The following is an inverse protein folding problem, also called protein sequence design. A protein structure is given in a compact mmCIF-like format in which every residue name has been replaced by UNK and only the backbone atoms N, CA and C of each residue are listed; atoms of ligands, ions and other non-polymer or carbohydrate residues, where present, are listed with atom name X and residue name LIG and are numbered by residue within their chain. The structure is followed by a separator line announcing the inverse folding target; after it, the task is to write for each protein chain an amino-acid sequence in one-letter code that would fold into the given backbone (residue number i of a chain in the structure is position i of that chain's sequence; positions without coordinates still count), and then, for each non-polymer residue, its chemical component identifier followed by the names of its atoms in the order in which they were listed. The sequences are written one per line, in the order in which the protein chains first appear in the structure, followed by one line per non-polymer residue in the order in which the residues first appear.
data_IF_401611284741
#
_entry.id   IF_401611284741
#
_cell.length_a   1.000
_cell.length_b   1.000
_cell.length_c   1.000
_cell.angle_alpha   90.00
_cell.angle_beta   90.00
_cell.angle_gamma   90.00
#
_symmetry.space_group_name_H-M   'P 1'
#
loop_
_entity.id
_entity.type
_entity.pdbx_description
1 polymer ?
#
# COMPACT_ATOMS: atom_id res chain seq x y z
N UNK A 1 -2.57 24.52 -24.97
CA UNK A 1 -1.47 23.42 -24.58
C UNK A 1 -1.67 23.62 -22.97
N UNK A 2 -2.26 22.86 -22.54
CA UNK A 2 -1.72 22.48 -21.10
C UNK A 2 -0.49 21.92 -20.83
N UNK A 3 0.39 23.02 -20.67
CA UNK A 3 2.24 22.77 -20.56
C UNK A 3 2.10 22.01 -19.03
N UNK A 4 2.22 20.50 -18.70
CA UNK A 4 2.22 20.06 -18.00
C UNK A 4 3.39 20.40 -16.55
N UNK A 5 3.20 20.26 -15.23
CA UNK A 5 3.99 20.75 -14.44
C UNK A 5 5.30 20.08 -14.91
N UNK A 6 5.78 18.92 -15.18
CA UNK A 6 6.83 18.89 -15.78
C UNK A 6 6.88 18.35 -17.17
N UNK A 7 7.43 19.25 -18.20
CA UNK A 7 7.20 19.30 -19.68
C UNK A 7 7.29 17.67 -20.34
N UNK A 8 6.27 16.94 -20.85
CA UNK A 8 6.37 15.96 -20.92
C UNK A 8 6.36 14.62 -19.85
N UNK A 9 6.78 14.99 -18.60
CA UNK A 9 6.90 14.02 -17.72
C UNK A 9 5.86 13.98 -16.85
N UNK A 10 5.19 14.92 -15.95
CA UNK A 10 3.91 14.55 -15.59
C UNK A 10 3.02 16.39 -15.85
N UNK A 11 2.01 15.00 -16.41
CA UNK A 11 1.87 14.02 -17.06
C UNK A 11 2.70 13.71 -18.15
N UNK A 12 2.81 12.41 -18.07
CA UNK A 12 3.98 11.73 -18.93
C UNK A 12 3.21 11.36 -20.29
N UNK A 13 4.24 12.07 -21.67
CA UNK A 13 4.30 11.61 -22.96
C UNK A 13 3.71 9.84 -22.69
N UNK A 14 3.57 9.91 -24.16
CA UNK A 14 3.06 8.44 -24.25
C UNK A 14 4.43 7.97 -24.24
N UNK A 15 5.73 8.24 -25.01
CA UNK A 15 6.57 7.59 -25.12
C UNK A 15 7.50 7.21 -23.30
N UNK A 16 7.52 8.77 -22.57
CA UNK A 16 7.43 8.82 -21.32
C UNK A 16 7.00 7.56 -20.41
N UNK A 17 5.84 7.70 -20.61
CA UNK A 17 5.29 6.45 -20.23
C UNK A 17 5.43 5.25 -20.28
N UNK A 18 5.77 4.64 -21.67
CA UNK A 18 5.95 3.35 -21.76
C UNK A 18 7.33 3.08 -21.49
N UNK A 19 8.47 4.01 -21.82
CA UNK A 19 9.78 3.90 -20.56
C UNK A 19 9.49 3.47 -19.02
N UNK A 20 9.20 4.60 -18.87
CA UNK A 20 8.40 4.33 -16.75
C UNK A 20 8.26 2.73 -16.84
N UNK A 21 6.93 2.26 -17.53
CA UNK A 21 6.76 1.19 -17.36
C UNK A 21 7.48 -0.23 -17.81
N UNK A 22 8.32 0.35 -18.69
CA UNK A 22 9.17 -0.49 -19.08
C UNK A 22 10.28 -1.16 -17.73
N UNK A 23 10.29 0.28 -16.84
CA UNK A 23 11.28 -0.17 -16.13
C UNK A 23 10.48 -0.60 -14.71
N UNK A 24 8.78 -0.20 -14.39
CA UNK A 24 8.28 -0.46 -13.22
C UNK A 24 7.92 -1.97 -13.51
N UNK A 25 8.34 -2.78 -14.75
CA UNK A 25 8.07 -4.34 -14.71
C UNK A 25 8.75 -5.18 -13.35
N UNK A 26 10.23 -4.40 -13.30
CA UNK A 26 11.45 -4.86 -13.36
C UNK A 26 11.43 -4.57 -11.34
N UNK A 27 10.40 -4.00 -10.76
CA UNK A 27 10.70 -3.19 -10.07
C UNK A 27 10.40 -4.92 -8.82
N UNK A 28 9.64 -5.62 -8.55
CA UNK A 28 9.60 -7.65 -7.69
C UNK A 28 10.97 -7.85 -7.80
N UNK A 29 12.12 -7.51 -8.80
CA UNK A 29 13.49 -7.75 -8.68
C UNK A 29 14.24 -6.72 -7.38
N UNK A 30 13.80 -5.80 -7.64
CA UNK A 30 15.00 -5.03 -7.01
C UNK A 30 14.34 -5.07 -5.28
N UNK A 31 13.03 -5.16 -5.17
CA UNK A 31 12.15 -5.20 -3.98
C UNK A 31 12.65 -6.58 -3.50
N UNK A 32 13.07 -7.63 -3.93
CA UNK A 32 13.07 -9.07 -3.54
C UNK A 32 14.71 -8.71 -2.50
N UNK A 33 15.40 -7.80 -3.11
CA UNK A 33 16.56 -7.72 -2.68
C UNK A 33 16.35 -7.78 -0.86
N UNK A 34 15.09 -7.19 -0.16
CA UNK A 34 14.73 -7.45 0.79
C UNK A 34 14.71 -8.67 1.20
N UNK A 35 15.05 -9.94 0.51
CA UNK A 35 15.40 -11.03 1.50
C UNK A 35 16.45 -11.71 1.84
N UNK A 36 17.51 -10.80 1.68
CA UNK A 36 19.23 -10.88 1.78
C UNK A 36 19.58 -9.53 3.40
N UNK A 37 18.46 -8.89 3.21
CA UNK A 37 18.28 -7.91 4.13
C UNK A 37 17.95 -7.95 5.67
N UNK A 38 18.88 -8.07 6.70
CA UNK A 38 17.88 -8.06 7.95
C UNK A 38 17.30 -6.82 8.53
N UNK A 39 17.25 -6.13 8.08
CA UNK A 39 17.30 -4.33 8.24
C UNK A 39 16.43 -3.54 7.74
N UNK A 40 15.01 -3.11 7.95
CA UNK A 40 14.33 -2.26 7.03
C UNK A 40 14.00 -1.09 7.53
N UNK A 41 14.43 -0.77 8.73
CA UNK A 41 14.77 0.91 9.06
C UNK A 41 13.45 1.51 9.45
N UNK A 42 12.56 0.62 9.62
CA UNK A 42 10.87 1.11 9.89
C UNK A 42 10.24 0.14 10.53
N UNK A 43 8.88 0.64 11.36
CA UNK A 43 8.17 -0.74 12.10
C UNK A 43 9.77 -0.83 13.30
N UNK A 44 9.09 -2.63 13.56
CA UNK A 44 9.98 -3.28 14.47
C UNK A 44 11.13 -3.06 14.72
N UNK A 45 11.92 -2.69 13.45
CA UNK A 45 13.59 -2.97 12.87
C UNK A 45 13.97 -1.19 12.80
N UNK A 46 12.95 -0.34 13.75
CA UNK A 46 13.20 0.84 13.26
C UNK A 46 14.45 1.22 14.51
N UNK A 47 15.82 1.80 14.06
CA UNK A 47 16.86 2.17 14.43
C UNK A 47 16.77 3.78 14.89
N UNK A 48 17.90 3.87 15.79
CA UNK A 48 18.18 5.51 16.59
C UNK A 48 18.79 5.99 15.46
N UNK A 49 18.28 7.10 14.21
CA UNK A 49 19.44 7.70 13.74
C UNK A 49 18.98 9.52 13.00
N UNK A 50 20.10 10.04 12.98
CA UNK A 50 19.71 11.79 13.00
C UNK A 50 19.15 11.30 11.69
N UNK A 51 18.97 10.68 11.10
CA UNK A 51 18.19 10.67 9.56
C UNK A 51 16.81 10.59 9.59
N UNK A 52 16.34 9.86 11.03
CA UNK A 52 14.72 9.25 10.92
C UNK A 52 13.81 10.85 10.62
N UNK A 53 13.31 10.43 9.94
CA UNK A 53 11.90 11.19 9.73
C UNK A 53 10.66 10.36 10.56
N UNK A 54 10.47 11.67 11.49
CA UNK A 54 9.31 11.17 12.92
C UNK A 54 8.18 10.52 11.87
N UNK A 55 7.54 9.09 12.56
CA UNK A 55 6.36 8.22 11.75
C UNK A 55 5.17 8.73 11.04
N UNK A 56 4.28 9.70 11.66
CA UNK A 56 3.15 9.93 11.38
C UNK A 56 3.23 11.09 10.00
N UNK A 57 4.03 11.82 9.88
CA UNK A 57 4.75 12.87 8.89
C UNK A 57 5.69 11.88 7.71
N UNK A 58 6.78 11.14 8.43
CA UNK A 58 7.12 10.36 7.19
C UNK A 58 6.20 9.97 6.55
N UNK A 59 5.42 9.00 7.02
CA UNK A 59 4.17 8.01 6.80
C UNK A 59 2.96 8.62 5.45
N UNK A 60 2.63 9.95 6.21
CA UNK A 60 1.24 11.08 5.22
C UNK A 60 2.30 11.27 4.45
N UNK A 61 3.47 11.59 4.22
CA UNK A 61 4.59 12.55 3.43
C UNK A 61 4.93 11.78 1.90
N UNK A 62 5.03 10.19 2.11
CA UNK A 62 5.67 9.31 1.68
C UNK A 62 4.64 8.75 0.60
N UNK A 63 2.90 8.96 1.51
CA UNK A 63 1.58 7.97 0.76
C UNK A 63 1.24 9.05 -0.15
N UNK A 64 0.80 10.44 0.55
CA UNK A 64 -0.11 11.36 -0.27
C UNK A 64 0.10 11.42 -1.41
N UNK A 65 1.52 11.67 -2.12
CA UNK A 65 1.94 12.40 -3.47
C UNK A 65 1.17 10.98 -4.38
N UNK A 66 1.30 9.65 -4.03
CA UNK A 66 0.83 8.95 -4.90
C UNK A 66 -1.01 9.05 -5.65
N UNK A 67 -1.60 9.51 -4.41
CA UNK A 67 -3.03 9.60 -5.30
C UNK A 67 -3.37 11.46 -5.81
N UNK A 68 -2.54 12.12 -5.35
CA UNK A 68 -2.35 13.47 -5.89
C UNK A 68 -1.60 13.20 -7.40
N UNK A 69 -0.70 12.28 -7.81
CA UNK A 69 0.23 11.95 -8.81
C UNK A 69 -1.33 11.51 -9.68
N UNK A 70 -2.33 10.29 -8.95
CA UNK A 70 -3.04 10.08 -10.33
C UNK A 70 -4.46 10.95 -10.33
N UNK A 71 -4.63 12.01 -9.33
CA UNK A 71 -5.59 12.95 -9.84
C UNK A 71 -5.24 13.92 -10.92
N UNK A 72 -3.89 14.25 -10.25
CA UNK A 72 -3.07 15.30 -11.24
C UNK A 72 -3.11 14.90 -13.05
N UNK A 73 -2.72 13.42 -12.89
CA UNK A 73 -2.46 12.74 -14.36
C UNK A 73 -3.98 12.94 -14.86
N UNK A 74 -4.94 12.47 -14.05
CA UNK A 74 -6.19 12.18 -14.64
C UNK A 74 -6.87 13.74 -15.10
N UNK A 75 -6.69 14.65 -14.28
CA UNK A 75 -7.21 15.81 -14.93
C UNK A 75 -6.46 16.59 -16.05
N UNK A 76 -5.03 16.58 -16.48
CA UNK A 76 -4.26 17.06 -17.01
C UNK A 76 -4.06 16.18 -18.42
N UNK A 77 -4.00 14.89 -18.51
CA UNK A 77 -3.40 14.04 -19.46
C UNK A 77 -4.55 14.28 -20.81
N UNK A 78 -6.10 14.04 -20.06
CA UNK A 78 -6.98 14.34 -21.14
C UNK A 78 -6.73 15.25 -22.00
N UNK A 79 -6.59 16.47 -21.23
CA UNK A 79 -7.06 17.80 -22.56
C UNK A 79 -5.52 17.94 -22.90
N UNK A 80 -4.49 17.41 -23.00
CA UNK A 80 -3.37 17.08 -23.95
C UNK A 80 -3.58 16.16 -25.08
N UNK A 81 -4.51 15.38 -24.99
CA UNK A 81 -4.74 13.90 -25.97
C UNK A 81 -6.26 14.37 -26.34
N UNK A 82 -6.51 15.51 -26.33
CA UNK A 82 -7.85 16.14 -26.69
C UNK A 82 -8.88 14.74 -26.73
N UNK A 83 -8.81 14.45 -25.60
CA UNK A 83 -9.98 13.31 -24.71
C UNK A 83 -10.97 14.31 -23.68
N UNK A 84 -12.69 13.96 -24.46
CA UNK A 84 -13.36 15.12 -23.70
C UNK A 84 -14.49 14.71 -22.58
N UNK A 85 -14.29 13.12 -22.42
CA UNK A 85 -14.71 12.75 -21.72
C UNK A 85 -13.97 10.92 -21.42
N UNK A 86 -13.78 10.98 -20.17
CA UNK A 86 -13.34 9.31 -19.58
C UNK A 86 -14.50 8.59 -19.04
N UNK A 87 -14.71 7.31 -19.65
CA UNK A 87 -15.59 6.44 -19.19
C UNK A 87 -15.76 6.44 -17.83
N UNK A 88 -17.05 5.83 -18.01
CA UNK A 88 -17.06 5.50 -16.31
C UNK A 88 -16.49 4.76 -15.53
N UNK A 89 -15.90 3.86 -16.02
CA UNK A 89 -14.86 2.33 -15.54
C UNK A 89 -13.77 3.39 -15.08
N UNK A 90 -13.36 4.19 -15.73
CA UNK A 90 -11.87 4.68 -15.44
C UNK A 90 -12.29 5.63 -14.05
N UNK A 91 -13.24 6.76 -14.25
CA UNK A 91 -13.91 7.36 -13.26
C UNK A 91 -14.35 6.57 -11.57
N UNK A 92 -14.44 5.46 -12.03
CA UNK A 92 -14.96 4.37 -10.80
C UNK A 92 -13.14 3.90 -10.30
N UNK A 93 -12.45 3.13 -11.28
CA UNK A 93 -11.33 2.65 -11.03
C UNK A 93 -10.36 3.76 -10.30
N UNK A 94 -10.34 5.40 -10.77
CA UNK A 94 -9.71 6.42 -10.10
C UNK A 94 -10.22 6.33 -8.81
N UNK A 95 -11.35 6.71 -8.39
CA UNK A 95 -12.21 6.90 -7.22
C UNK A 95 -11.90 5.73 -6.00
N UNK A 96 -11.73 4.31 -6.66
CA UNK A 96 -11.38 3.18 -5.29
C UNK A 96 -10.03 3.44 -5.36
N UNK A 97 -9.11 4.15 -6.10
CA UNK A 97 -7.42 4.61 -5.56
C UNK A 97 -7.69 5.30 -5.00
N UNK A 98 -8.34 6.53 -5.16
CA UNK A 98 -8.34 7.52 -4.39
C UNK A 98 -8.97 6.96 -2.36
N UNK A 99 -10.25 6.50 -2.59
CA UNK A 99 -10.73 6.06 -1.47
C UNK A 99 -9.45 5.21 -0.60
N UNK A 100 -9.09 4.26 -1.31
CA UNK A 100 -7.78 3.32 -0.51
C UNK A 100 -6.77 4.54 -0.16
N UNK A 101 -6.78 5.73 -0.34
CA UNK A 101 -5.24 6.42 -0.52
C UNK A 101 -5.79 7.54 0.69
N UNK A 102 -7.47 7.83 0.78
CA UNK A 102 -7.31 9.01 1.70
C UNK A 102 -7.68 8.01 3.10
N UNK A 103 -7.99 6.47 2.83
CA UNK A 103 -7.60 5.75 4.55
C UNK A 103 -6.17 5.64 4.35
N UNK A 104 -5.30 5.10 3.60
CA UNK A 104 -3.93 4.85 3.95
C UNK A 104 -2.86 5.75 4.12
N UNK A 105 -2.92 7.24 3.28
CA UNK A 105 -1.83 7.85 3.27
C UNK A 105 -2.72 8.80 4.52
N UNK A 106 -3.89 9.22 4.59
CA UNK A 106 -4.37 10.43 5.78
C UNK A 106 -5.14 9.94 6.86
N UNK A 107 -5.98 9.29 6.80
CA UNK A 107 -6.76 8.60 7.76
C UNK A 107 -5.65 7.71 8.96
N UNK A 108 -4.86 6.19 8.15
CA UNK A 108 -4.17 5.98 8.77
C UNK A 108 -3.06 5.99 9.71
N UNK A 109 -2.33 7.32 9.64
CA UNK A 109 -1.20 8.01 10.44
C UNK A 109 -1.69 8.90 11.28
N UNK A 110 -3.18 9.43 11.10
CA UNK A 110 -3.79 10.10 12.18
C UNK A 110 -4.46 9.11 12.96
N UNK A 111 -4.78 8.11 12.97
CA UNK A 111 -5.89 6.82 13.62
C UNK A 111 -4.90 6.08 14.58
N UNK A 112 -3.26 6.59 14.02
CA UNK A 112 -2.66 5.17 15.09
C UNK A 112 -2.51 5.74 15.79
N UNK A 113 -1.89 5.17 17.00
CA UNK A 113 -1.55 5.87 17.93
C UNK A 113 -0.27 5.74 18.51
N UNK A 114 0.67 5.10 17.81
CA UNK A 114 1.98 5.49 17.65
C UNK A 114 2.56 4.84 16.31
N UNK A 115 3.02 5.41 15.50
CA UNK A 115 4.17 4.58 14.39
C UNK A 115 5.76 5.14 14.80
N UNK A 116 6.32 3.97 14.69
CA UNK A 116 7.58 4.14 14.63
C UNK A 116 8.30 5.12 13.70
N UNK A 117 9.60 6.27 14.01
CA UNK A 117 10.25 6.42 13.24
C UNK A 117 10.48 5.99 11.44
N UNK A 118 11.00 6.43 10.71
CA UNK A 118 11.19 6.24 9.28
C UNK A 118 13.04 6.75 8.40
N UNK A 119 13.85 5.92 8.86
CA UNK A 119 15.04 6.53 7.64
C UNK A 119 14.64 7.09 6.36
N UNK A 120 15.16 8.01 6.47
CA UNK A 120 15.31 9.23 5.25
C UNK A 120 15.17 7.94 3.49
N UNK A 121 15.75 7.06 4.16
CA UNK A 121 16.04 6.17 2.29
C UNK A 121 15.11 5.20 2.24
N UNK A 122 14.54 4.96 2.92
CA UNK A 122 12.76 4.36 2.94
C UNK A 122 11.67 5.16 3.02
N UNK A 123 11.76 6.37 3.51
CA UNK A 123 11.13 7.28 3.23
C UNK A 123 11.07 7.65 1.60
N UNK A 124 12.28 7.77 0.98
CA UNK A 124 12.69 8.62 -0.34
C UNK A 124 12.04 7.21 -1.11
N UNK A 125 12.26 6.11 -0.71
CA UNK A 125 12.17 4.99 -1.64
C UNK A 125 10.58 4.78 -1.83
N UNK A 126 9.69 4.68 -0.12
CA UNK A 126 8.26 5.05 -0.59
C UNK A 126 7.66 6.12 -1.90
N UNK A 127 8.18 7.52 -1.32
CA UNK A 127 7.87 8.68 -1.82
C UNK A 127 8.15 7.84 -3.62
N UNK A 128 9.34 7.69 -3.68
CA UNK A 128 9.44 7.52 -5.36
C UNK A 128 8.28 6.92 -5.75
N UNK A 129 8.38 5.33 -5.41
CA UNK A 129 7.30 4.52 -5.38
C UNK A 129 5.98 4.81 -5.51
N UNK A 130 5.40 5.99 -4.94
CA UNK A 130 4.30 5.95 -4.76
C UNK A 130 3.67 7.39 -6.01
N UNK A 131 4.34 8.24 -6.17
CA UNK A 131 5.08 8.63 -7.28
C UNK A 131 4.60 8.48 -8.63
N UNK A 132 5.76 7.27 -8.37
CA UNK A 132 5.82 6.52 -10.16
C UNK A 132 4.43 5.77 -10.02
N UNK A 133 4.10 4.91 -9.09
CA UNK A 133 2.62 4.37 -9.43
C UNK A 133 1.47 4.85 -9.69
N UNK A 134 1.34 5.88 -8.80
CA UNK A 134 0.32 7.15 -9.17
C UNK A 134 0.23 7.58 -10.75
N UNK A 135 1.67 7.86 -11.09
CA UNK A 135 1.11 8.08 -12.33
C UNK A 135 1.14 7.67 -13.10
N UNK A 136 1.54 6.26 -13.18
CA UNK A 136 1.59 5.27 -14.21
C UNK A 136 0.29 4.33 -14.41
N UNK A 137 -0.47 4.45 -13.14
CA UNK A 137 -1.89 3.78 -13.10
C UNK A 137 -2.74 5.21 -13.48
N UNK A 138 -2.54 6.59 -13.04
CA UNK A 138 -3.42 7.99 -13.67
C UNK A 138 -3.55 7.92 -14.94
N UNK A 139 -2.11 7.69 -15.64
CA UNK A 139 -2.03 7.92 -17.09
C UNK A 139 -2.77 6.82 -18.01
N UNK A 140 -2.40 5.61 -17.23
CA UNK A 140 -3.72 4.57 -18.43
C UNK A 140 -4.60 5.07 -17.71
N UNK A 141 -5.38 4.94 -16.80
CA UNK A 141 -6.75 5.64 -16.52
C UNK A 141 -7.26 6.92 -17.09
N UNK A 142 -6.55 7.25 -17.75
CA UNK A 142 -6.44 8.78 -18.32
C UNK A 142 -6.42 9.08 -20.05
N UNK A 143 -5.71 8.23 -20.66
CA UNK A 143 -5.58 8.68 -22.39
C UNK A 143 -4.82 7.02 -22.71
N UNK A 144 -4.27 6.43 -21.68
CA UNK A 144 -3.14 5.35 -22.42
C UNK A 144 -3.37 4.13 -22.52
N UNK A 145 -4.57 3.84 -21.67
CA UNK A 145 -5.72 2.43 -21.63
C UNK A 145 -7.01 2.65 -22.44
N UNK A 146 -7.84 2.30 -22.06
CA UNK A 146 -9.17 2.18 -22.40
C UNK A 146 -9.53 3.82 -22.37
N UNK A 147 -9.98 4.16 -23.55
CA UNK A 147 -10.85 5.56 -23.54
C UNK A 147 -12.30 5.94 -24.29
N UNK A 148 -12.72 4.53 -24.85
CA UNK A 148 -14.31 4.44 -25.71
C UNK A 148 -15.20 3.30 -24.42
N UNK A 149 -15.72 3.16 -25.11
CA UNK A 149 -17.21 1.72 -24.42
C UNK A 149 -16.43 0.63 -25.36
N UNK A 150 -15.86 0.63 -26.42
CA UNK A 150 -15.45 -0.15 -27.35
C UNK A 150 -14.36 -0.80 -26.82
N UNK A 151 -12.81 0.12 -26.60
CA UNK A 151 -12.38 -0.57 -25.42
C UNK A 151 -12.41 -0.76 -24.18
N UNK A 152 -13.02 -0.89 -23.69
CA UNK A 152 -13.66 -1.27 -22.51
C UNK A 152 -13.88 -2.60 -22.63
N UNK A 153 -15.17 -2.96 -23.77
CA UNK A 153 -15.58 -4.48 -24.58
C UNK A 153 -14.69 -5.14 -24.70
N UNK A 154 -13.41 -4.43 -25.36
CA UNK A 154 -12.26 -5.16 -25.81
C UNK A 154 -11.40 -5.63 -24.44
N UNK A 155 -10.79 -4.66 -23.43
CA UNK A 155 -10.49 -4.98 -22.45
C UNK A 155 -11.00 -6.05 -21.49
N UNK A 156 -12.37 -6.37 -21.25
CA UNK A 156 -12.65 -7.03 -20.01
C UNK A 156 -13.57 -8.41 -21.08
N UNK A 157 -12.38 -9.48 -20.71
CA UNK A 157 -12.86 -10.71 -21.05
C UNK A 157 -14.09 -11.33 -21.20
N UNK A 158 -14.99 -10.55 -19.66
CA UNK A 158 -16.17 -11.66 -19.18
C UNK A 158 -16.92 -9.89 -19.45
N UNK A 159 -16.57 -9.51 -19.98
CA UNK A 159 -17.68 -8.07 -20.01
C UNK A 159 -17.50 -7.13 -18.12
N UNK A 160 -19.07 -6.77 -17.95
CA UNK A 160 -19.06 -6.02 -17.10
C UNK A 160 -19.57 -6.96 -15.80
N UNK A 161 -19.30 -7.93 -15.97
CA UNK A 161 -19.58 -9.17 -14.91
C UNK A 161 -17.81 -9.41 -14.26
N UNK A 162 -16.84 -9.12 -14.87
CA UNK A 162 -15.57 -9.18 -14.83
C UNK A 162 -15.27 -7.95 -13.88
N UNK A 163 -15.83 -6.72 -13.95
CA UNK A 163 -15.32 -5.48 -13.31
C UNK A 163 -16.06 -5.46 -11.81
N UNK A 164 -17.37 -5.88 -12.33
CA UNK A 164 -18.03 -5.90 -10.56
C UNK A 164 -17.56 -7.25 -9.68
N UNK A 165 -16.97 -8.17 -10.45
CA UNK A 165 -16.17 -8.83 -9.27
C UNK A 165 -15.05 -8.67 -9.09
N UNK A 166 -14.25 -7.60 -10.01
CA UNK A 166 -13.19 -6.81 -9.37
C UNK A 166 -13.48 -5.62 -8.28
N UNK A 167 -14.58 -4.83 -8.66
CA UNK A 167 -14.99 -3.99 -7.24
C UNK A 167 -15.12 -4.85 -5.83
N UNK A 168 -15.64 -5.94 -6.50
CA UNK A 168 -15.86 -6.23 -4.94
C UNK A 168 -15.18 -7.19 -4.43
N UNK A 169 -14.19 -8.02 -5.08
CA UNK A 169 -12.52 -8.04 -4.61
C UNK A 169 -11.81 -6.72 -3.73
N UNK A 170 -11.82 -5.74 -4.60
CA UNK A 170 -11.69 -4.57 -4.04
C UNK A 170 -12.36 -4.34 -2.70
N UNK A 171 -12.97 -3.63 -2.67
CA UNK A 171 -13.61 -3.36 -1.32
C UNK A 171 -13.62 -4.63 -0.44
N UNK A 172 -13.74 -5.91 -0.45
CA UNK A 172 -13.37 -6.87 0.77
C UNK A 172 -12.01 -7.04 1.39
N UNK A 173 -11.32 -6.81 0.17
CA UNK A 173 -9.78 -6.42 0.66
C UNK A 173 -9.46 -5.04 1.31
N UNK A 174 -10.14 -4.46 1.38
CA UNK A 174 -10.53 -2.69 1.96
C UNK A 174 -10.64 -3.24 3.19
N UNK A 175 -11.88 -3.14 3.16
CA UNK A 175 -12.76 -3.48 4.10
C UNK A 175 -11.88 -4.65 5.27
N UNK A 176 -11.83 -5.55 4.92
CA UNK A 176 -10.62 -6.44 5.90
C UNK A 176 -9.20 -5.78 6.26
N UNK A 177 -8.63 -5.27 5.43
CA UNK A 177 -7.52 -4.41 5.89
C UNK A 177 -8.07 -3.60 6.76
N UNK A 178 -8.93 -2.69 6.69
CA UNK A 178 -9.25 -1.68 7.33
C UNK A 178 -9.68 -2.14 8.72
N UNK A 179 -10.53 -3.35 8.94
CA UNK A 179 -10.48 -4.15 10.17
C UNK A 179 -9.43 -4.45 11.20
N UNK A 180 -8.46 -5.22 10.27
CA UNK A 180 -7.29 -5.86 11.01
C UNK A 180 -5.99 -4.83 11.51
N UNK A 181 -6.17 -3.66 10.54
CA UNK A 181 -5.31 -2.23 11.20
C UNK A 181 -5.82 -1.68 12.74
N UNK A 182 -7.51 -1.85 12.45
CA UNK A 182 -8.11 -1.36 13.69
C UNK A 182 -7.88 -2.03 15.18
N UNK A 183 -7.94 -3.43 14.65
CA UNK A 183 -6.99 -4.82 16.01
C UNK A 183 -6.00 -4.12 16.62
N UNK A 184 -4.83 -3.66 15.09
CA UNK A 184 -3.42 -3.65 15.86
C UNK A 184 -3.69 -2.09 16.39
N UNK A 185 -4.46 -1.27 16.06
CA UNK A 185 -5.04 -0.01 16.56
C UNK A 185 -4.96 -0.33 17.99
N UNK A 186 -5.90 -0.93 18.54
CA UNK A 186 -6.62 -1.28 19.59
C UNK A 186 -5.50 -2.15 20.34
N UNK A 187 -4.85 -3.10 20.42
CA UNK A 187 -3.18 -3.64 21.07
C UNK A 187 -2.71 -2.44 21.69
N UNK A 188 -2.34 -1.52 20.54
CA UNK A 188 -1.84 -0.06 20.78
C UNK A 188 -2.16 0.87 21.53
N UNK A 189 -3.34 0.73 21.63
CA UNK A 189 -3.73 1.68 22.61
C UNK A 189 -3.86 1.58 24.36
N UNK A 190 -3.85 -0.11 23.76
CA UNK A 190 -4.20 -0.97 25.14
C UNK A 190 -3.30 -0.76 26.27
N UNK A 191 -1.85 -0.67 25.19
CA UNK A 191 -0.07 -0.86 25.48
C UNK A 191 -0.19 0.40 26.19
N UNK A 192 -0.43 2.09 25.20
CA UNK A 192 0.15 2.90 25.68
C UNK A 192 -0.92 3.19 27.02
N UNK A 193 -1.93 2.70 27.39
CA UNK A 193 -2.66 2.78 28.63
C UNK A 193 -1.83 2.50 29.98
N UNK A 194 -1.22 0.94 29.71
CA UNK A 194 -0.76 0.69 30.28
C UNK A 194 0.22 1.21 30.75
N UNK A 195 1.14 2.00 30.05
CA UNK A 195 2.50 2.09 29.75
C UNK A 195 2.05 3.42 30.85
N UNK A 196 1.46 4.41 30.37
CA UNK A 196 0.86 5.83 31.36
C UNK A 196 0.66 5.66 32.82
N UNK A 197 -0.29 4.31 32.74
CA UNK A 197 -0.45 3.88 34.57
C UNK A 197 0.28 3.26 34.94
N UNK A 198 1.42 2.64 35.25
CA UNK A 198 2.63 2.13 35.31
C UNK A 198 3.93 3.34 35.48
N UNK A 199 3.92 4.44 34.44
CA UNK A 199 4.27 5.56 34.51
C UNK A 199 4.17 6.11 36.00
N UNK A 200 2.87 6.12 35.59
CA UNK A 200 2.12 7.33 36.89
C UNK A 200 2.28 6.54 38.18
N UNK A 201 2.22 5.28 38.39
CA UNK A 201 2.36 4.30 39.53
C UNK A 201 4.13 4.40 40.24
N UNK A 202 5.11 4.41 39.61
CA UNK A 202 6.06 4.18 39.76
C UNK A 202 7.09 6.13 39.49
N UNK A 203 6.29 6.81 39.17
CA UNK A 203 6.70 8.40 39.68
C UNK A 203 7.62 8.27 38.29
N UNK A 204 7.82 7.35 37.54
CA UNK A 204 8.33 7.59 35.93
C UNK A 204 8.19 8.18 34.63
N UNK A 205 9.01 8.15 33.62
CA UNK A 205 8.53 8.77 32.55
C UNK A 205 7.82 7.64 31.75
N UNK A 206 7.06 7.86 30.58
CA UNK A 206 6.24 6.27 29.82
C UNK A 206 7.67 5.83 28.71
N UNK A 207 8.69 6.81 28.65
CA UNK A 207 9.57 6.21 28.18
C UNK A 207 10.62 4.71 28.61
N UNK A 208 10.78 5.06 29.74
CA UNK A 208 11.27 4.27 31.02
C UNK A 208 10.71 3.12 30.73
N UNK A 209 9.70 2.69 30.65
CA UNK A 209 8.34 1.64 30.75
C UNK A 209 8.56 0.51 29.62
N UNK A 210 9.01 -0.41 29.84
CA UNK A 210 8.85 -1.51 28.58
C UNK A 210 8.17 -1.81 28.22
N UNK A 211 8.29 -1.71 26.75
CA UNK A 211 7.13 -1.73 25.75
C UNK A 211 6.77 -3.26 25.75
N UNK A 212 5.62 -4.14 26.17
CA UNK A 212 4.84 -5.19 25.68
C UNK A 212 4.24 -5.57 24.28
N UNK A 213 4.44 -6.76 23.93
CA UNK A 213 3.98 -7.36 22.72
C UNK A 213 2.93 -8.04 23.06
N UNK A 214 1.50 -7.87 22.04
CA UNK A 214 0.65 -9.31 22.31
C UNK A 214 0.65 -9.82 21.01
N UNK A 215 0.28 -10.81 20.62
CA UNK A 215 0.06 -11.43 19.42
C UNK A 215 -1.73 -11.29 19.53
N UNK A 216 -1.88 -11.19 18.32
CA UNK A 216 -3.39 -10.49 17.95
C UNK A 216 -4.10 -11.80 17.79
N UNK A 217 -5.38 -11.91 18.01
CA UNK A 217 -5.95 -13.20 18.07
C UNK A 217 -7.60 -12.91 17.11
N UNK A 218 -7.69 -11.61 16.75
CA UNK A 218 -9.72 -11.43 16.28
C UNK A 218 -9.18 -11.00 14.59
N UNK A 219 -10.43 -12.40 14.17
CA UNK A 219 -10.54 -12.58 12.69
C UNK A 219 -9.74 -13.30 11.99
N UNK A 220 -8.87 -12.92 11.12
CA UNK A 220 -8.13 -13.76 10.27
C UNK A 220 -6.92 -13.48 11.27
N UNK A 221 -6.03 -12.61 12.05
CA UNK A 221 -4.93 -13.15 12.66
C UNK A 221 -5.21 -14.27 13.86
N UNK A 222 -6.30 -15.04 14.02
CA UNK A 222 -6.49 -16.47 14.23
C UNK A 222 -5.84 -17.46 13.40
N UNK A 223 -5.41 -16.99 12.60
CA UNK A 223 -5.02 -18.57 11.37
C UNK A 223 -3.70 -17.78 10.94
N UNK A 224 -3.40 -16.63 10.79
CA UNK A 224 -1.98 -15.35 9.96
C UNK A 224 -1.60 -14.34 11.06
N UNK A 225 -0.35 -13.78 10.72
CA UNK A 225 0.32 -12.95 11.41
C UNK A 225 0.06 -11.59 10.78
N UNK A 226 -0.37 -11.33 9.23
CA UNK A 226 -0.39 -10.45 8.53
C UNK A 226 -1.43 -10.78 7.71
N UNK A 227 -2.58 -10.53 8.36
CA UNK A 227 -3.93 -10.70 7.64
C UNK A 227 -4.14 -9.22 6.76
N UNK A 228 -3.74 -8.09 7.54
CA UNK A 228 -3.48 -6.74 6.33
C UNK A 228 -3.04 -6.58 5.62
N UNK A 229 -1.58 -7.23 5.22
CA UNK A 229 -1.18 -7.55 4.00
C UNK A 229 -1.60 -8.11 2.95
N UNK A 230 -2.28 -9.61 3.23
CA UNK A 230 -3.02 -10.05 3.04
C UNK A 230 -4.27 -9.66 2.05
N UNK A 231 -4.74 -8.91 2.98
CA UNK A 231 -6.23 -8.39 2.16
C UNK A 231 -6.16 -7.40 1.36
N UNK A 232 -4.78 -6.33 1.61
CA UNK A 232 -4.24 -5.57 0.87
C UNK A 232 -4.02 -6.32 -0.88
N UNK A 233 -3.61 -6.82 -0.87
CA UNK A 233 -2.87 -7.93 -1.79
C UNK A 233 -4.42 -8.33 -2.57
N UNK A 234 -5.93 -8.83 -2.05
CA UNK A 234 -7.02 -9.18 -2.64
C UNK A 234 -7.25 -8.04 -3.30
N UNK A 235 -7.57 -7.08 -2.12
CA UNK A 235 -8.21 -5.35 -2.84
C UNK A 235 -6.96 -5.22 -4.15
N UNK A 236 -6.17 -5.05 -4.24
CA UNK A 236 -5.14 -4.85 -5.44
C UNK A 236 -5.36 -6.00 -6.91
N UNK A 237 -5.48 -7.30 -6.12
CA UNK A 237 -5.53 -8.20 -7.25
C UNK A 237 -7.47 -7.65 -7.44
N UNK A 238 -8.14 -7.49 -7.04
CA UNK A 238 -9.99 -6.89 -7.59
C UNK A 238 -9.90 -5.95 -8.29
N UNK A 239 -8.98 -4.67 -8.05
CA UNK A 239 -8.68 -3.23 -9.04
C UNK A 239 -7.61 -4.43 -10.10
N UNK A 240 -6.58 -5.31 -10.11
CA UNK A 240 -5.95 -5.65 -11.57
C UNK A 240 -7.58 -6.17 -12.59
N UNK A 241 -8.29 -6.98 -11.79
CA UNK A 241 -9.56 -8.04 -12.23
C UNK A 241 -10.23 -6.64 -12.85
N UNK A 242 -11.16 -6.03 -12.45
CA UNK A 242 -11.73 -4.81 -12.71
C UNK A 242 -11.01 -3.78 -13.89
N UNK A 243 -9.69 -3.46 -13.96
CA UNK A 243 -9.35 -2.49 -14.83
C UNK A 243 -8.74 -3.41 -16.15
N UNK A 244 -8.80 -4.61 -16.07
CA UNK A 244 -8.60 -5.83 -17.04
C UNK A 244 -7.19 -6.55 -16.99
N UNK A 245 -6.95 -8.01 -17.38
CA UNK A 245 -5.72 -8.38 -17.38
C UNK A 245 -4.42 -7.53 -18.00
N UNK A 246 -4.81 -7.18 -19.38
CA UNK A 246 -3.71 -6.51 -19.74
C UNK A 246 -3.43 -4.80 -19.13
N UNK A 247 -4.10 -4.39 -18.12
CA UNK A 247 -3.75 -3.09 -17.37
C UNK A 247 -2.58 -3.55 -16.84
N UNK A 248 -1.05 -3.14 -17.51
CA UNK A 248 -0.01 -3.33 -16.92
C UNK A 248 0.65 -2.38 -16.17
N UNK A 249 0.10 -0.93 -15.47
CA UNK A 249 0.19 -0.92 -13.90
C UNK A 249 -0.40 -1.30 -13.06
N UNK A 250 -1.76 -1.49 -13.33
CA UNK A 250 -2.76 -2.61 -12.18
C UNK A 250 -1.96 -3.33 -11.54
N UNK A 251 -1.47 -4.63 -12.85
CA UNK A 251 -0.38 -5.56 -12.99
C UNK A 251 1.09 -5.78 -12.00
N UNK A 252 1.17 -4.49 -12.34
CA UNK A 252 2.46 -4.08 -11.61
C UNK A 252 2.48 -3.92 -10.44
N UNK A 253 1.40 -3.10 -10.29
CA UNK A 253 1.47 -2.67 -8.91
C UNK A 253 0.85 -4.01 -7.36
N UNK A 254 0.07 -4.86 -8.13
CA UNK A 254 -0.45 -6.03 -7.06
C UNK A 254 1.11 -6.32 -6.99
N UNK A 255 2.01 -7.51 -8.45
CA UNK A 255 2.85 -7.86 -7.93
C UNK A 255 3.98 -7.30 -7.43
N UNK A 256 4.80 -5.67 -7.17
CA UNK A 256 5.38 -4.98 -6.67
C UNK A 256 4.67 -4.82 -5.34
N UNK A 257 3.90 -4.70 -4.64
CA UNK A 257 3.13 -5.62 -3.51
C UNK A 257 3.42 -6.36 -2.58
N UNK A 258 3.15 -7.20 -3.02
CA UNK A 258 3.65 -8.61 -2.84
C UNK A 258 4.69 -8.53 -2.75
N UNK A 259 5.75 -8.03 -3.57
CA UNK A 259 7.07 -8.62 -3.80
C UNK A 259 7.58 -7.80 -2.23
N UNK A 260 7.54 -6.30 -2.27
CA UNK A 260 7.74 -5.66 -1.59
C UNK A 260 7.21 -5.82 0.12
N UNK A 261 6.06 -6.35 0.48
CA UNK A 261 5.11 -6.76 1.96
C UNK A 261 5.92 -8.06 1.98
N UNK A 262 6.01 -8.97 1.08
CA UNK A 262 6.20 -10.63 1.02
C UNK A 262 7.15 -10.73 2.47
N UNK A 263 9.06 -10.62 2.10
CA UNK A 263 9.63 -10.46 2.83
C UNK A 263 9.68 -10.36 4.26
N UNK A 264 8.70 -9.15 4.53
CA UNK A 264 8.73 -8.26 5.60
C UNK A 264 7.92 -9.32 6.36
N UNK A 265 6.62 -9.82 5.95
CA UNK A 265 5.81 -10.75 6.96
C UNK A 265 6.21 -12.28 7.14
N UNK A 266 7.68 -12.79 5.91
CA UNK A 266 8.71 -13.38 6.69
C UNK A 266 9.29 -13.24 8.02
N UNK A 267 9.98 -12.09 7.52
CA UNK A 267 11.14 -11.56 8.92
C UNK A 267 10.22 -11.48 9.85
N UNK A 268 9.21 -10.78 9.91
CA UNK A 268 8.07 -10.59 10.64
C UNK A 268 7.76 -11.97 11.59
N UNK A 269 7.23 -12.73 10.96
CA UNK A 269 6.71 -14.07 11.58
C UNK A 269 8.18 -14.84 12.19
N UNK A 270 9.53 -14.47 11.50
CA UNK A 270 10.83 -14.80 12.29
C UNK A 270 10.45 -13.66 13.98
N UNK A 271 10.49 -12.90 14.17
CA UNK A 271 10.18 -11.91 15.27
C UNK A 271 9.52 -12.65 15.77
N UNK A 272 8.41 -12.70 15.74
CA UNK A 272 7.21 -13.64 16.35
C UNK A 272 7.67 -15.23 17.07
N UNK A 273 8.30 -15.38 16.21
CA UNK A 273 8.54 -16.85 17.36
C UNK A 273 10.04 -16.83 18.25
N UNK A 274 10.84 -15.96 18.01
CA UNK A 274 11.82 -15.31 18.75
C UNK A 274 11.20 -14.93 19.89
N UNK A 275 10.34 -14.05 19.77
CA UNK A 275 9.45 -13.45 20.93
C UNK A 275 8.20 -14.29 21.47
N UNK A 276 7.69 -15.01 21.52
CA UNK A 276 6.86 -15.62 22.18
C UNK A 276 7.00 -17.10 21.92
N UNK A 277 7.94 -17.75 21.36
CA UNK A 277 8.00 -19.38 21.36
C UNK A 277 7.41 -20.23 20.00
N UNK A 278 8.25 -20.77 19.16
CA UNK A 278 7.89 -20.90 18.41
C UNK A 278 6.41 -21.89 18.47
N UNK A 279 6.21 -22.47 19.58
CA UNK A 279 4.67 -23.68 19.95
C UNK A 279 3.69 -22.41 19.81
N UNK A 280 3.61 -21.31 20.29
CA UNK A 280 2.56 -20.33 19.99
C UNK A 280 2.35 -20.14 18.76
N UNK A 281 3.43 -20.01 17.80
CA UNK A 281 2.96 -19.65 16.33
C UNK A 281 3.00 -20.82 15.13
N UNK A 282 2.97 -21.66 15.50
CA UNK A 282 3.38 -22.89 14.46
C UNK A 282 2.57 -22.71 13.63
N UNK A 283 1.00 -22.69 14.38
CA UNK A 283 -0.51 -22.79 13.83
C UNK A 283 -0.75 -21.81 12.78
N UNK A 284 0.45 -20.37 12.70
CA UNK A 284 -0.11 -19.01 11.97
C UNK A 284 0.65 -19.27 11.07
N UNK A 285 -0.03 -18.90 9.72
CA UNK A 285 0.69 -18.23 8.56
C UNK A 285 1.18 -16.91 8.57
N UNK A 286 2.51 -16.66 8.22
CA UNK A 286 2.53 -14.86 7.84
C UNK A 286 1.99 -14.42 7.36
N UNK A 287 1.16 -14.33 5.87
CA UNK A 287 0.37 -13.70 5.04
C UNK A 287 -0.18 -15.08 4.21
N UNK A 288 0.34 -15.97 3.66
CA UNK A 288 -0.36 -16.43 2.64
C UNK A 288 -0.71 -18.18 3.44
N UNK A 289 -1.93 -18.03 3.31
CA UNK A 289 -2.40 -20.01 3.76
C UNK A 289 -1.64 -20.55 2.94
N UNK A 290 -0.95 -21.86 3.74
CA UNK A 290 -0.76 -22.80 2.46
C UNK A 290 0.66 -22.33 2.10
N UNK A 291 1.44 -21.44 2.31
CA UNK A 291 2.96 -21.42 2.00
C UNK A 291 3.53 -20.52 3.13
N UNK A 292 3.32 -19.73 3.33
CA UNK A 292 4.02 -18.65 4.22
C UNK A 292 3.47 -17.81 5.42
#
# INVERSE_FOLDING_TARGET
MTTGLIDNWYPPSKENYNFVISLWKWYPLFCSLQWFLSWYGMGKTSVQSRLNVPGRIGWLTMEVPGFLSLLYTMTHLPEQLSITDLPWQNKVLGGLFVIHYSYRAVLFPLLQPSISPMHVLIWSSAFIFQVINGTCIGAYLSGYGPTTARDWESQLHFGTLQFVVGIGLFYFGLIGNYYHDEELRNIRRREQARQERLAKEKGESVKSIEKHYEIPQAGLFQIMLFPHYFLEWIEWLGFWVAAGWSCTPARCFFLNEVAAMLPRAVSGKKWYIERFGEEKIKKKWAAIPGVW
#
